data_IF_846095627765
#
_entry.id   IF_846095627765
#
_cell.length_a   1.000
_cell.length_b   1.000
_cell.length_c   1.000
_cell.angle_alpha   90.00
_cell.angle_beta   90.00
_cell.angle_gamma   90.00
#
_symmetry.space_group_name_H-M   'P 1'
#
loop_
_entity.id
_entity.type
_entity.pdbx_description
1 polymer ?
#
# COMPACT_ATOMS: atom_id res chain seq x y z
N UNK A 1 15.68 -17.62 -9.24
CA UNK A 1 15.50 -17.18 -7.90
C UNK A 1 14.44 -17.63 -7.39
N UNK A 2 13.83 -18.86 -6.55
CA UNK A 2 13.19 -19.20 -5.63
C UNK A 2 11.96 -18.57 -5.03
N UNK A 3 10.95 -17.47 -5.70
CA UNK A 3 10.36 -16.83 -4.73
C UNK A 3 10.13 -17.92 -3.22
N UNK A 4 10.64 -16.83 -1.97
CA UNK A 4 10.47 -17.17 -0.48
C UNK A 4 9.17 -17.50 0.21
N UNK A 5 8.04 -18.44 -0.81
CA UNK A 5 6.88 -18.51 0.23
C UNK A 5 6.91 -19.30 1.72
N UNK A 6 5.69 -18.25 2.11
CA UNK A 6 5.77 -18.93 3.38
C UNK A 6 3.99 -18.71 3.93
N UNK A 7 3.87 -19.91 4.75
CA UNK A 7 2.55 -20.37 4.98
C UNK A 7 1.97 -19.58 6.40
N UNK A 8 0.80 -19.21 7.15
CA UNK A 8 0.55 -19.00 7.90
C UNK A 8 -0.84 -19.95 8.76
N UNK A 9 -0.94 -20.12 9.54
CA UNK A 9 -2.03 -20.68 9.73
C UNK A 9 -2.82 -19.46 10.49
N UNK A 10 -4.51 -20.58 9.66
CA UNK A 10 -5.56 -19.07 10.83
C UNK A 10 -5.36 -18.65 11.99
N UNK A 11 -5.60 -17.02 11.68
CA UNK A 11 -5.63 -15.99 12.92
C UNK A 11 -3.86 -15.82 13.48
N UNK A 12 -2.70 -16.05 12.77
CA UNK A 12 -1.02 -16.20 12.89
C UNK A 12 -1.14 -14.48 12.75
N UNK A 13 -0.25 -14.19 13.27
CA UNK A 13 0.68 -12.51 13.26
C UNK A 13 1.64 -12.59 12.13
N UNK A 14 1.74 -12.29 11.18
CA UNK A 14 3.09 -11.93 10.10
C UNK A 14 3.82 -10.59 10.47
N UNK A 15 3.11 -9.80 11.03
CA UNK A 15 3.66 -8.72 11.67
C UNK A 15 2.94 -7.65 12.75
N UNK A 16 3.74 -7.19 13.97
CA UNK A 16 2.80 -6.09 14.38
C UNK A 16 2.88 -4.99 14.11
N UNK A 17 1.88 -3.79 14.28
CA UNK A 17 2.49 -2.19 14.35
C UNK A 17 3.34 -1.68 15.52
N UNK A 18 4.12 -0.94 14.30
CA UNK A 18 5.34 -0.16 15.42
C UNK A 18 6.58 -1.34 15.48
N UNK A 19 6.43 -2.51 14.54
CA UNK A 19 7.49 -2.81 14.45
C UNK A 19 8.75 -2.75 13.86
N UNK A 20 9.86 -2.84 13.26
CA UNK A 20 10.87 -2.52 12.24
C UNK A 20 10.06 -3.23 11.31
N UNK A 21 10.36 -3.04 9.81
CA UNK A 21 10.12 -3.70 8.84
C UNK A 21 11.37 -3.82 7.56
N UNK A 22 11.61 -5.22 7.28
CA UNK A 22 12.48 -5.43 6.50
C UNK A 22 11.94 -6.15 5.36
N UNK A 23 10.85 -6.56 4.84
CA UNK A 23 10.35 -7.25 3.95
C UNK A 23 9.09 -6.82 3.40
N UNK A 24 8.77 -6.96 2.39
CA UNK A 24 7.19 -6.63 2.62
C UNK A 24 6.94 -8.33 2.27
N UNK A 25 5.59 -8.52 1.85
CA UNK A 25 4.55 -9.11 1.44
C UNK A 25 3.25 -9.40 0.24
N UNK A 26 3.43 -10.60 -0.83
CA UNK A 26 2.34 -10.65 -1.94
C UNK A 26 1.84 -11.76 -1.07
N UNK A 27 0.45 -11.51 -1.08
CA UNK A 27 -0.57 -12.12 -0.66
C UNK A 27 -0.74 -13.44 -2.14
N UNK A 28 -0.38 -14.36 -1.95
CA UNK A 28 -0.34 -15.92 -2.79
C UNK A 28 -1.74 -16.28 -2.91
N UNK A 29 -2.13 -16.93 -1.77
CA UNK A 29 -3.30 -17.52 -1.38
C UNK A 29 -3.73 -16.84 -0.20
N UNK A 30 -5.20 -17.47 0.33
CA UNK A 30 -6.05 -16.55 1.41
C UNK A 30 -5.68 -14.88 1.81
N UNK A 31 -6.21 -14.79 2.78
CA UNK A 31 -6.76 -13.47 2.94
C UNK A 31 -5.98 -13.04 4.14
N UNK A 32 -5.13 -11.74 4.46
CA UNK A 32 -4.87 -10.87 5.14
C UNK A 32 -5.77 -9.49 5.99
N UNK A 33 -5.89 -9.57 7.19
CA UNK A 33 -6.59 -8.80 8.04
C UNK A 33 -5.50 -7.55 8.45
N UNK A 34 -5.95 -6.50 7.80
CA UNK A 34 -5.29 -5.50 8.68
C UNK A 34 -5.70 -4.99 9.94
N UNK A 35 -4.93 -4.49 11.11
CA UNK A 35 -5.36 -4.25 12.17
C UNK A 35 -4.61 -2.75 12.90
N UNK A 36 -5.35 -1.95 13.23
CA UNK A 36 -4.68 -0.83 13.89
C UNK A 36 -4.57 -1.23 15.69
N UNK A 37 -3.82 -1.87 15.97
CA UNK A 37 -4.27 -2.65 17.70
C UNK A 37 -4.12 -3.61 17.55
N UNK A 38 -3.44 -5.09 17.81
CA UNK A 38 -3.92 -6.22 17.92
C UNK A 38 -4.60 -6.84 19.25
N UNK A 39 -5.96 -6.44 19.67
CA UNK A 39 -6.76 -6.51 19.98
C UNK A 39 -7.56 -7.11 19.18
N UNK A 40 -8.31 -8.69 20.11
CA UNK A 40 -8.78 -9.78 19.43
C UNK A 40 -10.47 -8.82 18.57
N UNK A 41 -10.94 -8.28 19.66
CA UNK A 41 -11.97 -7.40 19.42
C UNK A 41 -12.14 -6.23 18.63
N UNK A 42 -11.16 -5.50 18.38
CA UNK A 42 -11.22 -4.46 16.84
C UNK A 42 -11.08 -5.06 15.39
N UNK A 43 -12.20 -4.71 14.73
CA UNK A 43 -12.17 -5.53 13.11
C UNK A 43 -11.54 -4.90 12.38
N UNK A 44 -10.50 -5.51 11.40
CA UNK A 44 -9.58 -5.40 10.64
C UNK A 44 -10.32 -3.82 10.06
N UNK A 45 -9.32 -2.82 9.48
CA UNK A 45 -10.05 -1.53 8.84
C UNK A 45 -9.60 -2.03 7.15
N UNK A 46 -8.93 -2.72 6.87
CA UNK A 46 -8.66 -3.27 5.66
C UNK A 46 -8.54 -5.36 5.67
N UNK A 47 -8.84 -5.91 4.71
CA UNK A 47 -8.88 -7.20 4.31
C UNK A 47 -8.03 -7.59 3.10
N UNK A 48 -6.99 -7.93 2.85
CA UNK A 48 -5.97 -8.34 1.56
C UNK A 48 -6.57 -9.48 1.30
N UNK A 49 -6.74 -10.02 -0.30
CA UNK A 49 -6.74 -10.85 -1.27
C UNK A 49 -5.98 -11.68 -1.50
N UNK A 50 -5.83 -12.11 -2.65
CA UNK A 50 -4.59 -12.99 -3.35
C UNK A 50 -4.07 -11.75 -4.25
N UNK A 51 -2.98 -11.69 -4.69
CA UNK A 51 -2.65 -10.31 -6.00
C UNK A 51 -2.19 -9.08 -5.35
N UNK A 52 -2.96 -8.85 -4.01
CA UNK A 52 -2.00 -7.55 -3.22
C UNK A 52 -1.31 -7.55 -2.18
N UNK A 53 -0.45 -6.27 -1.91
CA UNK A 53 0.94 -6.69 -1.28
C UNK A 53 0.16 -5.66 -0.17
N UNK A 54 1.38 -5.80 1.24
CA UNK A 54 1.31 -5.09 2.48
C UNK A 54 2.76 -5.17 3.19
N UNK A 55 2.92 -4.36 3.61
CA UNK A 55 4.38 -4.42 4.26
C UNK A 55 5.46 -3.74 3.51
N UNK A 56 4.84 -2.76 2.90
CA UNK A 56 6.23 -2.11 1.37
C UNK A 56 6.58 -0.68 2.02
N UNK A 57 5.47 -0.14 2.54
CA UNK A 57 5.85 1.22 2.86
C UNK A 57 7.16 1.65 4.14
N UNK A 58 7.36 0.47 4.80
CA UNK A 58 8.12 -0.13 5.83
C UNK A 58 9.78 0.00 4.98
N UNK A 59 9.52 -0.50 4.17
CA UNK A 59 10.69 -0.69 2.86
C UNK A 59 10.95 0.52 2.17
N UNK A 60 9.94 1.58 1.78
CA UNK A 60 10.23 2.30 1.49
C UNK A 60 10.85 3.60 1.85
N UNK A 61 10.40 4.17 3.20
CA UNK A 61 10.90 4.69 3.97
C UNK A 61 11.83 4.58 5.35
N UNK A 62 11.53 3.10 5.47
CA UNK A 62 12.11 2.89 6.70
C UNK A 62 11.58 2.91 8.30
N UNK A 63 10.24 3.80 8.28
CA UNK A 63 9.04 3.83 9.24
C UNK A 63 9.30 2.38 9.68
N UNK A 64 8.51 2.35 10.98
CA UNK A 64 8.21 1.38 11.61
C UNK A 64 6.96 0.74 10.50
N UNK A 65 6.18 -0.84 11.33
CA UNK A 65 5.13 -1.13 10.69
C UNK A 65 3.44 -0.37 10.93
N UNK A 66 2.86 0.53 9.95
CA UNK A 66 1.71 1.41 10.11
C UNK A 66 0.61 0.13 10.82
N UNK A 67 0.66 -1.04 10.71
CA UNK A 67 -0.77 -1.70 11.23
C UNK A 67 0.13 -3.25 11.55
N UNK A 68 -0.71 -3.81 12.33
CA UNK A 68 -0.58 -5.43 12.64
C UNK A 68 -1.16 -6.21 11.44
N UNK A 69 -0.48 -7.10 10.88
CA UNK A 69 -1.11 -7.89 9.82
C UNK A 69 -1.17 -9.27 10.47
N UNK A 70 -2.36 -10.03 9.95
CA UNK A 70 -2.72 -11.58 10.69
C UNK A 70 -3.22 -11.70 9.44
N UNK A 71 -3.17 -13.48 9.37
CA UNK A 71 -3.96 -14.38 8.76
C UNK A 71 -5.28 -14.54 9.04
N UNK A 72 -6.13 -14.52 7.87
CA UNK A 72 -7.54 -14.56 8.49
C UNK A 72 -7.73 -15.85 8.96
N UNK A 73 -9.08 -15.91 9.98
CA UNK A 73 -9.20 -17.07 10.35
C UNK A 73 -10.00 -17.99 9.59
N UNK A 74 -10.64 -17.79 8.22
CA UNK A 74 -10.97 -18.77 7.45
C UNK A 74 -10.03 -19.81 6.45
N UNK A 75 -9.06 -19.07 6.61
CA UNK A 75 -8.32 -20.26 6.31
C UNK A 75 -6.57 -20.39 5.96
N UNK A 76 -6.01 -21.21 5.77
CA UNK A 76 -4.24 -20.53 5.19
C UNK A 76 -3.70 -20.21 4.83
N UNK A 77 -3.27 -18.97 4.97
CA UNK A 77 -2.22 -17.65 3.98
C UNK A 77 -1.35 -18.51 3.39
N UNK A 78 -1.23 -18.16 2.55
CA UNK A 78 0.71 -17.99 1.57
C UNK A 78 0.51 -16.80 1.45
N UNK A 79 2.15 -16.36 1.74
CA UNK A 79 2.76 -15.14 1.26
C UNK A 79 4.23 -15.30 -0.11
N UNK A 80 4.25 -14.25 -0.48
CA UNK A 80 5.20 -14.21 -1.23
C UNK A 80 6.44 -13.08 -0.21
N UNK A 81 7.42 -13.59 0.18
CA UNK A 81 7.82 -12.62 0.71
C UNK A 81 9.18 -11.99 -0.02
N UNK A 82 9.16 -10.81 0.18
CA UNK A 82 9.68 -9.85 -0.78
C UNK A 82 11.12 -9.19 0.84
N UNK A 83 12.31 -9.50 0.49
CA UNK A 83 12.97 -8.63 1.72
C UNK A 83 13.86 -7.49 0.76
N UNK A 84 14.36 -7.11 1.71
CA UNK A 84 14.96 -5.51 1.80
C UNK A 84 15.55 -5.10 0.47
N UNK A 85 16.20 -6.38 0.29
CA UNK A 85 17.73 -6.31 -0.62
C UNK A 85 17.04 -6.33 -1.82
N UNK A 86 16.13 -7.79 -2.47
CA UNK A 86 15.19 -8.00 -3.68
C UNK A 86 14.16 -6.32 -3.88
N UNK A 87 13.86 -5.57 -2.75
CA UNK A 87 13.03 -4.48 -3.17
C UNK A 87 13.81 -3.70 -3.84
N UNK A 88 14.92 -2.97 -2.80
CA UNK A 88 15.69 -2.26 -3.51
C UNK A 88 16.41 -2.49 -4.90
N UNK A 89 16.28 -3.47 -4.91
CA UNK A 89 16.91 -4.03 -6.46
C UNK A 89 15.94 -3.47 -7.46
N UNK A 90 14.76 -4.17 -7.16
CA UNK A 90 13.78 -3.99 -7.99
C UNK A 90 13.37 -1.99 -8.21
N UNK A 91 13.16 -1.53 -6.97
CA UNK A 91 13.20 0.21 -7.00
C UNK A 91 14.24 0.92 -8.07
N UNK A 92 15.72 0.06 -7.59
CA UNK A 92 16.99 1.01 -8.34
C UNK A 92 16.63 1.30 -9.52
N UNK A 93 15.82 -0.08 -10.55
CA UNK A 93 15.71 -0.11 -12.34
C UNK A 93 14.66 0.50 -12.10
N UNK A 94 14.04 1.20 -11.68
CA UNK A 94 12.93 2.31 -12.18
C UNK A 94 13.71 3.49 -12.27
N UNK A 95 12.92 4.21 -13.20
CA UNK A 95 12.82 5.77 -13.76
C UNK A 95 12.78 6.91 -12.53
N UNK A 96 13.87 7.47 -12.51
CA UNK A 96 13.80 9.16 -11.48
C UNK A 96 12.27 8.94 -11.23
N UNK A 97 11.39 9.33 -12.05
CA UNK A 97 9.69 9.60 -12.17
C UNK A 97 9.34 8.66 -11.19
N UNK A 98 9.65 7.40 -11.55
CA UNK A 98 8.88 5.99 -10.96
C UNK A 98 8.82 6.42 -9.40
N UNK A 99 10.43 6.64 -8.91
CA UNK A 99 11.00 7.05 -7.71
C UNK A 99 10.19 7.64 -7.01
N UNK A 100 10.59 9.03 -7.26
CA UNK A 100 9.67 10.09 -6.87
C UNK A 100 8.31 10.11 -6.56
N UNK A 101 7.43 8.87 -7.32
CA UNK A 101 6.01 8.77 -6.93
C UNK A 101 5.50 7.82 -6.03
N UNK A 102 6.33 6.99 -5.96
CA UNK A 102 6.70 6.13 -4.59
C UNK A 102 7.01 6.85 -3.88
N UNK A 103 7.93 7.40 -3.59
CA UNK A 103 8.50 8.32 -1.72
C UNK A 103 7.22 9.03 -1.87
N UNK A 104 6.42 9.65 -2.76
CA UNK A 104 5.46 10.67 -2.48
C UNK A 104 4.47 10.41 -1.66
N UNK A 105 3.90 8.63 -2.70
CA UNK A 105 3.14 8.38 -2.92
C UNK A 105 2.73 7.39 -0.83
N UNK A 106 4.27 7.12 -0.41
CA UNK A 106 3.93 6.18 0.61
C UNK A 106 4.37 7.71 1.96
N UNK A 107 4.95 8.58 1.85
CA UNK A 107 4.52 9.55 2.31
C UNK A 107 3.20 10.08 2.47
N UNK A 108 2.13 10.25 1.54
CA UNK A 108 1.12 10.79 1.71
C UNK A 108 -0.15 9.72 2.37
N UNK A 109 0.40 8.36 2.21
CA UNK A 109 -0.26 7.69 2.97
C UNK A 109 0.09 7.38 4.38
N UNK A 110 1.12 7.74 4.70
CA UNK A 110 1.38 7.96 5.85
C UNK A 110 0.47 9.59 7.07
N UNK A 111 0.76 10.35 5.98
CA UNK A 111 0.24 11.52 6.93
C UNK A 111 -0.99 11.77 6.94
N UNK A 112 -1.75 10.63 6.07
CA UNK A 112 -2.86 10.48 5.85
C UNK A 112 -3.49 9.12 6.90
N UNK A 113 -4.85 9.51 7.99
CA UNK A 113 -4.79 8.35 8.68
C UNK A 113 -5.78 7.64 7.82
N UNK A 114 -5.26 6.24 7.57
CA UNK A 114 -6.03 5.20 6.87
C UNK A 114 -7.10 4.66 7.35
N UNK A 115 -7.05 4.36 8.86
CA UNK A 115 -7.73 3.99 9.57
C UNK A 115 -9.16 4.86 10.45
N UNK A 116 -9.17 6.21 9.94
CA UNK A 116 -10.18 7.44 10.17
C UNK A 116 -11.02 7.52 8.84
N UNK A 117 -12.37 7.12 9.21
CA UNK A 117 -13.36 7.07 8.58
C UNK A 117 -13.14 8.72 7.78
N UNK A 118 -12.79 9.22 6.22
CA UNK A 118 -12.42 10.41 5.68
C UNK A 118 -13.80 11.03 6.65
N UNK A 119 -12.96 11.98 7.06
CA UNK A 119 -14.07 13.10 7.78
C UNK A 119 -13.82 13.74 6.65
N UNK A 120 -15.48 14.37 6.33
CA UNK A 120 -15.95 15.05 5.28
C UNK A 120 -15.36 16.10 5.72
N UNK A 121 -14.35 16.56 4.24
CA UNK A 121 -13.72 17.90 3.73
C UNK A 121 -13.99 18.84 4.31
N UNK A 122 -14.00 19.70 5.24
CA UNK A 122 -15.15 20.39 6.12
C UNK A 122 -14.40 22.13 4.47
N UNK A 123 -13.31 22.16 3.64
CA UNK A 123 -13.03 22.60 2.76
C UNK A 123 -12.20 22.53 1.68
N UNK A 124 -12.21 22.28 0.34
CA UNK A 124 -11.25 21.95 -0.49
C UNK A 124 -9.95 22.39 -0.35
N UNK A 125 -8.85 21.27 -0.73
CA UNK A 125 -8.21 21.45 0.08
C UNK A 125 -7.51 22.66 -1.18
N UNK A 126 -6.25 23.45 -0.43
CA UNK A 126 -5.83 24.43 -1.49
C UNK A 126 -5.12 24.07 -2.82
N UNK A 127 -5.18 24.63 -3.98
CA UNK A 127 -5.06 24.05 -5.35
C UNK A 127 -3.78 23.33 -5.39
N UNK A 128 -2.39 24.30 -4.46
CA UNK A 128 -1.32 23.80 -4.92
C UNK A 128 -1.02 22.65 -3.71
N UNK A 129 -1.78 22.32 -2.95
CA UNK A 129 -1.75 21.21 -1.94
C UNK A 129 -1.33 19.73 -3.06
N UNK A 130 -0.53 18.90 -1.81
CA UNK A 130 -0.04 17.94 -2.01
C UNK A 130 -0.63 16.51 -2.86
N UNK A 131 -2.36 17.01 -2.10
CA UNK A 131 -3.85 16.01 -2.91
C UNK A 131 -3.82 16.50 -3.83
N UNK A 132 -3.84 17.59 -4.54
CA UNK A 132 -4.52 18.33 -5.97
C UNK A 132 -3.21 17.69 -7.05
N UNK A 133 -2.04 17.88 -6.41
CA UNK A 133 -0.79 16.89 -7.66
C UNK A 133 -1.38 15.84 -7.45
N UNK A 134 -1.49 14.56 -6.41
CA UNK A 134 -1.84 13.44 -6.79
C UNK A 134 -3.18 13.34 -7.63
N UNK A 135 -4.25 13.81 -7.15
CA UNK A 135 -5.30 14.26 -7.98
C UNK A 135 -5.14 14.02 -9.75
N UNK A 136 -4.17 15.35 -9.78
CA UNK A 136 -4.24 15.16 -11.17
C UNK A 136 -3.36 14.53 -11.91
N UNK A 137 -1.72 13.84 -10.82
CA UNK A 137 -0.97 13.13 -11.95
C UNK A 137 -1.82 11.66 -12.20
N UNK A 138 -2.71 10.92 -10.99
CA UNK A 138 -3.59 9.85 -11.11
C UNK A 138 -3.94 9.55 -13.01
N UNK A 139 -4.87 10.47 -13.32
CA UNK A 139 -5.35 10.39 -14.68
C UNK A 139 -4.32 9.81 -16.10
N UNK A 140 -3.06 10.51 -15.73
CA UNK A 140 -1.86 11.08 -16.40
C UNK A 140 -1.48 9.50 -16.57
N UNK A 141 -0.95 8.90 -15.31
CA UNK A 141 -0.51 7.82 -14.97
C UNK A 141 -0.90 6.36 -15.39
N UNK A 142 -2.65 6.48 -15.26
CA UNK A 142 -3.66 5.64 -15.90
C UNK A 142 -3.69 5.58 -17.05
N UNK A 143 -3.47 6.32 -17.52
CA UNK A 143 -3.88 6.46 -19.25
C UNK A 143 -2.37 6.78 -20.41
N UNK A 144 -1.65 6.77 -19.67
CA UNK A 144 0.07 6.36 -20.36
C UNK A 144 0.35 5.32 -20.56
N UNK A 145 -0.45 4.02 -20.09
CA UNK A 145 -0.05 2.78 -19.89
C UNK A 145 1.81 2.76 -19.32
N UNK A 146 1.85 3.63 -18.50
CA UNK A 146 3.07 3.38 -17.72
C UNK A 146 3.10 2.63 -16.18
N UNK A 147 1.46 2.16 -16.19
CA UNK A 147 1.16 1.62 -15.11
C UNK A 147 1.99 -0.28 -15.01
N UNK A 148 2.24 -0.36 -16.35
CA UNK A 148 3.05 -1.41 -16.70
C UNK A 148 4.38 -1.47 -17.04
N UNK A 149 5.16 -2.14 -15.44
CA UNK A 149 6.83 -1.48 -16.02
C UNK A 149 7.52 -3.18 -16.60
N UNK A 150 6.14 -3.58 -16.61
CA UNK A 150 6.72 -5.71 -16.98
C UNK A 150 6.98 -6.32 -15.92
N UNK A 151 7.54 -5.45 -14.39
CA UNK A 151 7.75 -6.21 -13.41
C UNK A 151 6.57 -6.43 -12.29
N UNK A 152 5.99 -7.39 -12.62
CA UNK A 152 4.37 -7.61 -11.40
C UNK A 152 4.29 -7.03 -10.34
N UNK A 153 5.71 -7.43 -9.68
CA UNK A 153 6.00 -6.45 -7.85
C UNK A 153 5.56 -4.78 -8.25
N UNK A 154 5.41 -4.69 -9.08
CA UNK A 154 6.19 -3.41 -9.46
C UNK A 154 4.73 -2.31 -9.72
N UNK A 155 4.23 -3.49 -10.70
CA UNK A 155 2.83 -3.11 -11.21
C UNK A 155 1.78 -3.18 -10.49
N UNK A 156 1.93 -4.38 -9.55
CA UNK A 156 0.60 -4.20 -8.05
C UNK A 156 0.71 -2.90 -7.04
N UNK A 157 2.15 -2.66 -7.00
CA UNK A 157 2.64 -1.57 -6.47
C UNK A 157 1.95 -0.27 -6.48
N UNK A 158 2.16 0.11 -7.52
CA UNK A 158 1.22 1.20 -8.49
C UNK A 158 0.12 1.06 -8.58
N UNK A 159 -0.35 0.30 -8.69
CA UNK A 159 -1.93 -0.28 -8.45
C UNK A 159 -2.35 0.26 -7.40
N UNK A 160 -1.76 -0.39 -6.32
CA UNK A 160 -2.12 -0.33 -5.10
C UNK A 160 -1.78 1.29 -4.48
N UNK A 161 -0.93 1.84 -4.64
CA UNK A 161 -0.86 3.10 -4.22
C UNK A 161 -1.64 4.01 -5.09
N UNK A 162 -1.89 4.12 -6.25
CA UNK A 162 -2.90 4.47 -6.64
C UNK A 162 -4.42 4.61 -5.99
N UNK A 163 -4.91 3.15 -5.73
CA UNK A 163 -5.68 2.68 -5.16
C UNK A 163 -6.25 3.37 -3.69
N UNK A 164 -4.82 3.46 -3.37
CA UNK A 164 -5.22 3.81 -1.59
C UNK A 164 -4.98 5.39 -2.05
N UNK A 165 -4.79 6.62 -2.72
CA UNK A 165 -4.88 7.83 -2.73
C UNK A 165 -5.90 7.85 -3.28
N UNK A 166 -6.79 7.55 -4.55
CA UNK A 166 -7.94 7.81 -4.91
C UNK A 166 -9.17 7.52 -3.86
N UNK A 167 -9.19 7.09 -2.54
CA UNK A 167 -9.74 6.75 -1.55
C UNK A 167 -9.70 7.87 -0.27
N UNK A 168 -8.78 8.74 -0.75
CA UNK A 168 -8.35 10.10 -0.10
C UNK A 168 -8.33 10.99 -0.59
N UNK A 169 -8.48 11.16 -2.11
CA UNK A 169 -8.88 12.63 -2.77
C UNK A 169 -9.71 13.09 -2.78
N UNK A 170 -10.08 14.38 -2.54
CA UNK A 170 -11.02 14.95 -2.74
C UNK A 170 -11.84 14.66 -4.44
N UNK A 171 -13.41 14.59 -4.34
CA UNK A 171 -14.02 13.88 -5.93
C UNK A 171 -13.26 15.24 -6.77
N UNK A 172 -12.73 15.32 -8.04
CA UNK A 172 -12.46 15.82 -9.01
C UNK A 172 -13.34 17.29 -9.22
N UNK A 173 -13.01 18.46 -8.58
CA UNK A 173 -13.65 19.57 -9.07
C UNK A 173 -14.31 19.74 -10.33
N UNK A 174 -15.76 19.74 -10.55
CA UNK A 174 -16.51 20.45 -11.41
C UNK A 174 -16.03 20.75 -12.09
N UNK A 175 -16.41 20.15 -13.56
CA UNK A 175 -15.95 21.18 -14.97
C UNK A 175 -16.49 22.58 -14.84
N UNK A 176 -16.04 23.42 -14.77
CA UNK A 176 -16.30 24.59 -14.91
C UNK A 176 -17.36 24.95 -15.97
N UNK A 177 -18.29 24.90 -15.80
CA UNK A 177 -19.62 25.33 -17.22
C UNK A 177 -19.57 26.89 -17.61
#
# INVERSE_FOLDING_TARGET
MADQSRKYRPGSIVFREGESGDYACLVKSGNIELLKLATPDVPPFATLAPGQMFGELALLDGSPRMATARASAAGEVELVIVDRARFVSKISGLTPTHRELFEFFAGFIRDTPIWSKPKPMEAPPPPDSRAVRIAQLIPAIENSGRMKTGDMFIDVMVKMLVHYAKRRLPPPAAPDM
#
